data_IF_794822939819
#
_entry.id   IF_794822939819
#
_cell.length_a   1.000
_cell.length_b   1.000
_cell.length_c   1.000
_cell.angle_alpha   90.00
_cell.angle_beta   90.00
_cell.angle_gamma   90.00
#
_symmetry.space_group_name_H-M   'P 1'
#
loop_
_entity.id
_entity.type
_entity.pdbx_description
1 polymer ?
#
# COMPACT_ATOMS: atom_id res chain seq x y z
N UNK A 1 55.78 -0.65 -12.35
CA UNK A 1 54.49 0.05 -12.12
C UNK A 1 53.25 -0.76 -12.94
N UNK A 2 53.52 -1.02 -14.10
CA UNK A 2 52.50 -1.13 -14.93
C UNK A 2 52.05 -2.63 -14.50
N UNK A 3 52.56 -3.54 -14.14
CA UNK A 3 51.87 -4.59 -13.58
C UNK A 3 50.68 -4.77 -12.48
N UNK A 4 51.13 -3.79 -11.66
CA UNK A 4 50.02 -3.29 -10.41
C UNK A 4 49.38 -2.95 -11.28
N UNK A 5 48.70 -1.95 -12.03
CA UNK A 5 47.62 -1.55 -12.71
C UNK A 5 47.15 -2.44 -13.50
N UNK A 6 47.41 -3.06 -14.07
CA UNK A 6 46.95 -4.28 -15.46
C UNK A 6 46.25 -5.43 -13.73
N UNK A 7 46.83 -6.00 -13.01
CA UNK A 7 46.01 -6.53 -12.01
C UNK A 7 44.72 -5.89 -11.71
N UNK A 8 44.79 -4.79 -11.18
CA UNK A 8 43.60 -3.99 -10.83
C UNK A 8 42.39 -3.46 -11.79
N UNK A 9 42.83 -4.03 -12.90
CA UNK A 9 42.06 -4.01 -14.13
C UNK A 9 41.03 -4.98 -14.42
N UNK A 10 41.65 -6.08 -14.08
CA UNK A 10 41.46 -7.21 -14.28
C UNK A 10 40.67 -8.30 -13.50
N UNK A 11 41.04 -7.34 -11.96
CA UNK A 11 39.87 -7.26 -10.80
C UNK A 11 38.86 -6.47 -10.79
N UNK A 12 38.85 -5.18 -11.20
CA UNK A 12 37.48 -4.54 -11.99
C UNK A 12 36.00 -5.65 -12.50
N UNK A 13 36.63 -6.32 -13.75
CA UNK A 13 36.40 -6.85 -14.20
C UNK A 13 35.57 -8.31 -14.07
N UNK A 14 36.01 -8.78 -12.71
CA UNK A 14 35.52 -9.80 -12.57
C UNK A 14 34.53 -9.51 -11.39
N UNK A 15 34.09 -8.25 -10.38
CA UNK A 15 33.36 -7.39 -10.16
C UNK A 15 32.56 -7.47 -10.38
N UNK A 16 32.60 -6.86 -11.82
CA UNK A 16 31.39 -6.46 -12.58
C UNK A 16 30.26 -6.85 -12.85
N UNK A 17 30.74 -8.16 -12.96
CA UNK A 17 29.64 -9.46 -13.36
C UNK A 17 28.73 -9.75 -12.42
N UNK A 18 28.61 -9.60 -10.80
CA UNK A 18 27.80 -9.49 -10.09
C UNK A 18 26.56 -9.25 -10.37
N UNK A 19 25.94 -8.76 -10.83
CA UNK A 19 24.26 -8.18 -11.15
C UNK A 19 23.42 -8.76 -12.01
N UNK A 20 23.37 -10.27 -11.44
CA UNK A 20 22.32 -10.66 -12.04
C UNK A 20 21.09 -11.05 -11.24
N UNK A 21 20.03 -10.23 -11.24
CA UNK A 21 19.21 -9.97 -10.69
C UNK A 21 18.24 -10.52 -11.69
N UNK A 22 17.80 -11.54 -11.59
CA UNK A 22 16.97 -12.78 -12.11
C UNK A 22 15.52 -12.19 -11.90
N UNK A 23 15.34 -11.21 -13.26
CA UNK A 23 13.86 -10.63 -13.02
C UNK A 23 12.87 -11.67 -13.49
N UNK A 24 12.19 -12.32 -12.88
CA UNK A 24 11.34 -13.25 -12.79
C UNK A 24 10.06 -12.61 -13.45
N UNK A 25 9.19 -12.91 -14.33
CA UNK A 25 8.11 -12.15 -14.69
C UNK A 25 7.06 -12.83 -14.15
N UNK A 26 7.17 -13.89 -12.91
CA UNK A 26 6.10 -14.33 -11.98
C UNK A 26 5.42 -13.05 -11.25
N UNK A 27 4.43 -13.72 -11.09
CA UNK A 27 3.24 -12.49 -10.59
C UNK A 27 2.79 -13.28 -8.90
N UNK A 28 3.52 -12.97 -7.77
CA UNK A 28 2.49 -13.51 -6.26
C UNK A 28 1.33 -12.88 -6.09
N UNK A 29 0.08 -13.61 -5.65
CA UNK A 29 -1.19 -12.80 -6.13
C UNK A 29 -1.67 -12.89 -4.22
N UNK A 30 -1.64 -12.42 -3.57
CA UNK A 30 -2.57 -12.81 -2.23
C UNK A 30 -3.72 -11.58 -1.97
N UNK A 31 -4.87 -12.05 -0.94
CA UNK A 31 -6.01 -11.91 -0.89
C UNK A 31 -5.87 -11.04 0.53
N UNK A 32 -6.13 -10.40 0.84
CA UNK A 32 -6.22 -9.25 2.13
C UNK A 32 -7.47 -8.57 2.66
N UNK A 33 -7.60 -9.27 4.11
CA UNK A 33 -8.89 -8.36 4.86
C UNK A 33 -8.54 -7.17 5.45
N UNK A 34 -9.34 -6.06 5.91
CA UNK A 34 -8.71 -5.17 6.50
C UNK A 34 -9.53 -3.87 6.73
N UNK A 35 -9.36 -2.83 7.67
CA UNK A 35 -10.12 -2.06 7.55
C UNK A 35 -9.72 -0.48 7.21
N UNK A 36 -10.38 0.06 6.21
CA UNK A 36 -10.26 1.65 5.86
C UNK A 36 -9.96 2.54 7.02
N UNK A 37 -8.92 3.64 7.07
CA UNK A 37 -9.18 4.73 7.37
C UNK A 37 -10.61 5.51 7.81
N UNK A 38 -11.24 6.18 8.95
CA UNK A 38 -12.28 6.91 8.67
C UNK A 38 -12.11 8.10 7.87
N UNK A 39 -13.25 8.51 7.69
CA UNK A 39 -13.48 9.97 6.70
C UNK A 39 -12.10 11.44 7.96
N UNK A 40 -12.05 11.82 6.81
CA UNK A 40 -11.41 13.27 7.62
C UNK A 40 -11.96 14.33 8.37
N UNK A 41 -12.10 14.67 10.07
CA UNK A 41 -13.04 15.29 10.31
C UNK A 41 -14.12 14.74 10.60
N UNK A 42 -15.26 15.52 10.90
CA UNK A 42 -16.38 14.85 11.40
C UNK A 42 -17.82 16.09 10.07
N UNK A 43 -18.56 15.34 9.38
CA UNK A 43 -18.90 15.80 7.98
C UNK A 43 -20.59 15.66 8.26
N UNK A 44 -21.42 16.10 7.75
CA UNK A 44 -22.53 15.29 7.55
C UNK A 44 -23.03 13.93 6.87
N UNK A 45 -23.92 13.31 7.06
CA UNK A 45 -24.01 11.41 7.50
C UNK A 45 -23.40 11.45 5.71
N UNK A 46 -24.48 12.21 4.97
CA UNK A 46 -24.05 11.83 3.09
C UNK A 46 -22.86 12.08 2.73
N UNK A 47 -22.29 13.36 2.95
CA UNK A 47 -20.80 13.65 2.79
C UNK A 47 -19.91 12.22 3.46
N UNK A 48 -19.96 11.92 4.56
CA UNK A 48 -18.87 11.35 4.87
C UNK A 48 -18.83 9.77 4.76
N UNK A 49 -20.12 8.98 4.00
CA UNK A 49 -20.89 7.85 3.69
C UNK A 49 -20.19 8.19 2.13
N UNK A 50 -19.92 8.60 0.88
CA UNK A 50 -19.69 9.30 -0.07
C UNK A 50 -18.35 9.41 -0.10
N UNK A 51 -17.22 9.84 1.02
CA UNK A 51 -16.03 10.11 1.05
C UNK A 51 -15.42 8.54 1.42
N UNK A 52 -16.28 7.92 2.69
CA UNK A 52 -15.62 6.92 2.88
C UNK A 52 -15.74 5.48 1.84
N UNK A 53 -17.12 5.56 0.87
CA UNK A 53 -17.37 4.04 0.06
C UNK A 53 -16.73 4.46 -1.08
N UNK A 54 -16.27 5.36 -1.82
CA UNK A 54 -16.28 5.91 -3.22
C UNK A 54 -15.39 6.75 -3.30
N UNK A 55 -14.74 7.10 -4.43
CA UNK A 55 -13.71 8.22 -5.22
C UNK A 55 -12.52 7.51 -4.91
N UNK A 56 -11.68 9.16 -4.88
CA UNK A 56 -10.31 9.12 -4.69
C UNK A 56 -10.03 8.60 -3.52
N UNK A 57 -10.65 8.87 -2.24
CA UNK A 57 -10.26 8.34 -0.98
C UNK A 57 -10.24 6.68 -0.69
N UNK A 58 -11.10 6.33 -1.18
CA UNK A 58 -11.59 4.71 -0.62
C UNK A 58 -10.35 3.66 -1.85
N UNK A 59 -10.08 4.21 -3.25
CA UNK A 59 -9.03 3.72 -4.04
C UNK A 59 -7.67 4.23 -3.33
N UNK A 60 -7.09 5.03 -2.46
CA UNK A 60 -5.88 5.39 -2.06
C UNK A 60 -5.96 4.41 -0.62
N UNK A 61 -6.37 4.26 0.22
CA UNK A 61 -6.55 3.54 0.89
C UNK A 61 -6.63 1.78 0.92
N UNK A 62 -7.31 1.77 -0.04
CA UNK A 62 -7.01 0.43 -0.86
C UNK A 62 -5.97 -0.02 -0.61
N UNK A 63 -5.24 0.91 -1.86
CA UNK A 63 -4.01 0.36 -2.54
C UNK A 63 -2.67 0.28 -1.14
N UNK A 64 -2.97 1.18 0.15
CA UNK A 64 -2.31 1.52 1.11
C UNK A 64 -2.22 0.28 1.70
N UNK A 65 -3.24 -0.20 2.17
CA UNK A 65 -3.63 -1.68 2.87
C UNK A 65 -2.73 -3.20 2.37
N UNK A 66 -2.59 -2.99 0.78
CA UNK A 66 -1.56 -3.83 -0.28
C UNK A 66 -0.37 -3.34 0.24
N UNK A 67 -0.28 -2.00 0.87
CA UNK A 67 1.34 -1.74 0.99
C UNK A 67 1.56 -2.29 2.40
N UNK A 68 0.70 -2.12 3.54
CA UNK A 68 1.02 -2.53 5.00
C UNK A 68 0.88 -3.21 5.03
N UNK A 69 1.03 -4.59 3.87
CA UNK A 69 1.08 -5.69 4.28
C UNK A 69 2.24 -6.29 3.52
N UNK A 70 2.98 -5.41 2.37
CA UNK A 70 4.19 -5.33 2.12
C UNK A 70 5.30 -4.92 2.99
N UNK A 71 5.04 -4.34 4.11
CA UNK A 71 5.89 -3.93 5.31
C UNK A 71 5.61 -4.44 6.69
N UNK A 72 5.94 -5.08 6.68
CA UNK A 72 5.41 -5.10 8.74
C UNK A 72 5.47 -4.15 9.32
N UNK A 73 4.38 -3.99 10.12
CA UNK A 73 4.25 -2.45 10.84
C UNK A 73 5.19 -1.40 11.29
N UNK A 74 6.25 -1.21 10.50
CA UNK A 74 7.11 -0.33 11.02
C UNK A 74 7.81 0.53 9.94
N UNK A 75 7.08 -0.01 9.15
CA UNK A 75 7.77 1.43 7.64
C UNK A 75 6.46 2.17 6.71
N UNK A 76 6.01 2.69 7.59
CA UNK A 76 4.41 3.73 7.33
C UNK A 76 5.17 4.86 5.72
N UNK A 77 6.25 4.86 5.72
CA UNK A 77 6.25 6.03 4.83
C UNK A 77 7.55 5.89 3.69
N UNK A 78 7.37 4.55 3.03
CA UNK A 78 8.72 4.16 2.15
C UNK A 78 7.98 3.78 0.89
N UNK A 79 7.90 4.52 0.28
CA UNK A 79 7.46 4.06 -1.18
C UNK A 79 8.36 2.96 -1.63
N UNK A 80 9.07 1.70 -1.29
CA UNK A 80 9.68 1.34 -2.82
C UNK A 80 9.07 0.92 -3.57
N UNK A 81 9.59 0.50 -5.09
CA UNK A 81 9.63 0.26 -5.98
C UNK A 81 9.30 -1.30 -5.80
N UNK A 82 9.33 -2.41 -5.01
CA UNK A 82 8.92 -3.80 -4.84
C UNK A 82 8.06 -4.04 -3.62
N UNK A 83 6.89 -3.18 -3.36
CA UNK A 83 5.33 -3.33 -2.79
C UNK A 83 4.44 -3.88 -3.48
N UNK A 84 3.71 -4.33 -2.34
CA UNK A 84 2.67 -5.26 -3.01
C UNK A 84 1.33 -4.05 -3.46
N UNK A 85 1.11 -4.09 -4.59
CA UNK A 85 0.17 -3.53 -5.43
C UNK A 85 -1.11 -4.03 -5.13
N UNK A 86 -2.56 -3.23 -5.37
CA UNK A 86 -3.74 -3.75 -5.64
C UNK A 86 -3.98 -4.14 -7.02
N UNK A 87 -4.78 -5.37 -6.95
CA UNK A 87 -4.61 -5.87 -8.31
C UNK A 87 -6.45 -5.13 -8.31
N UNK A 88 -7.26 -5.91 -7.68
CA UNK A 88 -8.28 -5.99 -7.46
C UNK A 88 -9.34 -5.61 -5.99
N UNK A 89 -10.55 -4.91 -6.12
CA UNK A 89 -11.23 -4.74 -4.92
C UNK A 89 -11.89 -6.11 -5.04
N UNK A 90 -12.22 -6.94 -4.17
CA UNK A 90 -13.16 -8.15 -4.23
C UNK A 90 -14.39 -7.86 -3.88
N UNK A 91 -14.65 -7.67 -2.27
CA UNK A 91 -15.28 -6.54 -1.52
C UNK A 91 -15.07 -5.41 -1.31
N UNK A 92 -16.01 -4.75 -1.14
CA UNK A 92 -15.99 -2.63 -0.42
C UNK A 92 -16.35 -2.94 1.22
N UNK A 93 -16.89 -4.39 1.58
CA UNK A 93 -16.54 -4.39 3.01
C UNK A 93 -18.25 -3.88 3.06
N UNK A 94 -18.81 -3.54 4.54
CA UNK A 94 -19.18 -2.51 5.32
C UNK A 94 -19.01 -1.04 6.66
N UNK A 95 -19.94 -0.32 5.31
CA UNK A 95 -19.85 1.36 5.88
C UNK A 95 -20.36 1.19 6.78
N UNK A 96 -19.24 1.80 8.19
CA UNK A 96 -19.56 1.43 9.65
C UNK A 96 -19.52 3.45 9.67
N UNK A 97 -20.29 4.52 10.55
CA UNK A 97 -20.86 5.56 10.85
C UNK A 97 -20.55 6.06 11.89
N UNK A 98 -19.84 6.54 12.97
CA UNK A 98 -19.74 6.82 14.02
C UNK A 98 -19.92 8.21 14.36
N UNK A 99 -20.66 8.59 14.89
CA UNK A 99 -21.30 9.84 15.66
C UNK A 99 -20.15 10.55 16.19
N UNK A 100 -19.95 11.91 16.11
CA UNK A 100 -18.57 12.35 16.35
C UNK A 100 -19.13 13.54 17.85
N UNK A 101 -18.30 13.15 18.77
CA UNK A 101 -18.89 13.98 19.91
C UNK A 101 -18.11 14.95 19.81
N UNK A 102 -18.92 16.35 20.00
CA UNK A 102 -18.85 17.61 20.43
C UNK A 102 -20.01 18.51 20.47
N UNK A 103 -19.64 19.66 20.73
CA UNK A 103 -20.27 20.95 20.73
C UNK A 103 -20.70 21.61 19.47
N UNK A 104 -21.52 21.09 18.37
CA UNK A 104 -21.61 21.32 17.13
C UNK A 104 -23.22 21.58 16.81
N UNK A 105 -22.97 23.03 16.97
CA UNK A 105 -24.51 24.04 16.86
C UNK A 105 -25.05 23.37 15.97
N UNK A 106 -25.81 22.27 16.49
CA UNK A 106 -27.19 21.79 15.89
C UNK A 106 -27.17 20.64 14.52
N UNK A 107 -26.11 20.11 14.39
CA UNK A 107 -25.62 19.39 13.53
C UNK A 107 -25.23 18.07 14.11
N UNK A 108 -25.43 16.99 13.77
CA UNK A 108 -25.02 15.85 13.81
C UNK A 108 -24.20 15.60 12.63
N UNK A 109 -22.64 15.39 13.47
CA UNK A 109 -21.24 15.02 12.46
C UNK A 109 -21.10 14.09 12.61
N UNK A 110 -20.47 13.26 11.58
CA UNK A 110 -20.35 11.73 11.31
C UNK A 110 -19.38 11.36 10.62
N UNK A 111 -18.47 10.29 11.23
CA UNK A 111 -17.59 10.40 10.62
C UNK A 111 -17.20 8.64 9.90
N UNK A 112 -17.21 8.03 9.06
CA UNK A 112 -17.62 6.82 8.24
C UNK A 112 -16.50 6.39 8.17
N UNK A 113 -15.84 5.20 8.15
CA UNK A 113 -15.07 4.27 7.25
C UNK A 113 -16.01 3.24 6.85
N UNK A 114 -15.07 2.06 5.97
CA UNK A 114 -15.14 0.89 5.38
C UNK A 114 -14.17 -0.47 6.55
N UNK A 115 -15.16 -1.06 6.83
CA UNK A 115 -14.85 -2.03 7.49
C UNK A 115 -14.84 -3.64 6.51
N UNK A 116 -13.66 -4.92 7.10
CA UNK A 116 -13.69 -6.05 6.31
C UNK A 116 -13.46 -5.63 5.25
N UNK A 117 -12.27 -4.90 4.09
CA UNK A 117 -12.67 -4.51 2.83
C UNK A 117 -12.01 -5.65 2.27
N UNK A 118 -12.27 -6.34 1.49
CA UNK A 118 -11.43 -7.60 0.72
C UNK A 118 -10.45 -7.12 -0.79
N UNK A 119 -9.46 -7.20 -0.60
CA UNK A 119 -8.49 -7.09 -1.69
C UNK A 119 -7.74 -7.83 -1.95
N UNK A 120 -7.31 -7.97 -3.51
CA UNK A 120 -6.67 -8.60 -4.19
C UNK A 120 -5.44 -8.17 -4.49
N UNK A 121 -4.18 -8.16 -3.64
CA UNK A 121 -2.70 -7.53 -4.16
C UNK A 121 -1.99 -8.52 -5.07
N UNK A 122 -0.98 -7.94 -5.25
CA UNK A 122 -0.10 -8.75 -6.32
C UNK A 122 1.36 -8.07 -6.55
N UNK A 123 2.49 -8.83 -6.44
CA UNK A 123 3.63 -8.47 -6.17
C UNK A 123 4.47 -9.13 -7.21
N UNK A 124 5.58 -8.71 -7.40
CA UNK A 124 6.66 -9.51 -8.67
C UNK A 124 7.42 -10.50 -7.54
N UNK A 125 7.52 -11.77 -7.77
CA UNK A 125 8.19 -12.35 -7.28
C UNK A 125 9.30 -12.10 -7.22
N UNK A 126 10.48 -12.46 -6.10
CA UNK A 126 11.47 -12.16 -5.82
C UNK A 126 12.37 -12.57 -6.06
N UNK A 127 12.77 -13.09 -7.51
CA UNK A 127 14.20 -14.03 -7.66
C UNK A 127 15.26 -13.47 -6.74
N UNK A 128 16.20 -14.39 -6.21
CA UNK A 128 17.24 -14.53 -5.60
C UNK A 128 18.20 -15.71 -6.43
#
# INVERSE_FOLDING_TARGET
>A
MKFKTFFLFVLLVVFSNQSFALSTDNWEYKTITGHLKPTPGCKAKDKAIKQASSGHRFKKYTKLLCNEQAYGWNKKNVQMPYGWSLEKVEDKGQLVCEACEGEYEGEEKYRCFMENVVVKCKTVEKGW
#
